data_IF_492866591794
#
_entry.id   IF_492866591794
#
_cell.length_a   1.000
_cell.length_b   1.000
_cell.length_c   1.000
_cell.angle_alpha   90.00
_cell.angle_beta   90.00
_cell.angle_gamma   90.00
#
_symmetry.space_group_name_H-M   'P 1'
#
loop_
_entity.id
_entity.type
_entity.pdbx_description
1 polymer ?
#
# COMPACT_ATOMS: atom_id res chain seq x y z
N UNK A 1 3.32 -6.65 36.24
CA UNK A 1 4.45 -5.67 35.39
C UNK A 1 3.08 -4.44 34.66
N UNK A 2 2.46 -3.85 35.32
CA UNK A 2 1.76 -2.27 35.56
C UNK A 2 2.52 -1.81 34.07
N UNK A 3 1.99 -1.82 32.61
CA UNK A 3 2.55 -0.88 31.99
C UNK A 3 1.61 0.27 32.02
N UNK A 4 2.15 1.43 32.95
CA UNK A 4 1.68 2.96 33.07
C UNK A 4 0.62 2.96 32.03
N UNK A 5 -0.79 3.26 32.40
CA UNK A 5 -1.95 3.68 31.86
C UNK A 5 -1.56 4.89 30.83
N UNK A 6 -0.65 6.05 31.29
CA UNK A 6 -0.27 7.27 30.54
C UNK A 6 0.83 7.09 29.06
N UNK A 7 1.54 5.57 28.96
CA UNK A 7 1.77 5.49 27.90
C UNK A 7 1.34 4.19 26.70
N UNK A 8 -0.05 3.67 26.92
CA UNK A 8 -0.53 3.27 26.32
C UNK A 8 -0.74 3.70 24.87
N UNK A 9 -0.92 5.00 24.60
CA UNK A 9 -1.10 5.61 22.91
C UNK A 9 -0.23 5.64 22.02
N UNK A 10 1.24 5.86 23.35
CA UNK A 10 2.27 5.91 22.62
C UNK A 10 3.02 4.97 22.24
N UNK A 11 3.04 3.74 22.74
CA UNK A 11 3.31 2.37 22.88
C UNK A 11 2.25 1.98 21.08
N UNK A 12 1.49 2.29 21.31
CA UNK A 12 0.35 2.24 20.11
C UNK A 12 0.99 2.58 18.62
N UNK A 13 1.24 3.82 18.35
CA UNK A 13 1.84 4.22 17.56
C UNK A 13 3.03 4.07 17.22
N UNK A 14 3.48 3.25 17.81
CA UNK A 14 5.33 2.79 17.84
C UNK A 14 5.02 1.35 17.24
N UNK A 15 4.22 0.77 17.50
CA UNK A 15 3.70 -0.91 17.08
C UNK A 15 2.96 -0.34 15.93
N UNK A 16 1.96 0.51 15.86
CA UNK A 16 1.20 0.63 14.16
C UNK A 16 2.85 1.04 13.43
N UNK A 17 3.46 1.82 13.61
CA UNK A 17 4.83 2.13 12.46
C UNK A 17 5.52 1.45 12.47
N UNK A 18 6.08 0.59 13.66
CA UNK A 18 6.33 -0.52 13.12
C UNK A 18 6.01 -1.91 12.28
N UNK A 19 4.64 -2.39 12.28
CA UNK A 19 4.24 -2.51 11.77
C UNK A 19 3.81 -2.27 9.76
N UNK A 20 3.98 -1.01 10.11
CA UNK A 20 3.76 -0.38 8.49
C UNK A 20 5.13 -0.53 8.10
N UNK A 21 6.33 -0.06 8.88
CA UNK A 21 7.85 -0.73 8.55
C UNK A 21 7.16 -2.21 7.99
N UNK A 22 7.43 -3.03 8.56
CA UNK A 22 7.26 -4.28 7.88
C UNK A 22 6.46 -4.75 6.73
N UNK A 23 5.35 -3.68 6.54
CA UNK A 23 4.63 -3.91 5.30
C UNK A 23 5.31 -3.59 4.34
N UNK A 24 6.28 -2.15 4.61
CA UNK A 24 7.13 -2.14 3.40
C UNK A 24 7.54 -3.05 3.05
N UNK A 25 8.38 -3.99 3.60
CA UNK A 25 9.30 -4.99 3.34
C UNK A 25 8.74 -5.78 2.56
N UNK A 26 7.38 -6.46 3.13
CA UNK A 26 6.96 -7.20 2.12
C UNK A 26 6.22 -6.72 0.89
N UNK A 27 5.79 -5.24 1.11
CA UNK A 27 5.19 -4.61 -0.71
C UNK A 27 6.41 -4.62 -1.52
N UNK A 28 8.26 -4.67 -1.00
CA UNK A 28 8.64 -4.52 -2.12
C UNK A 28 9.11 -6.15 -2.64
N UNK A 29 9.13 -7.15 -1.86
CA UNK A 29 8.43 -8.36 -2.56
C UNK A 29 7.41 -8.62 -2.86
N UNK A 30 6.26 -8.36 -2.96
CA UNK A 30 4.88 -8.19 -3.35
C UNK A 30 5.44 -7.55 -4.95
N UNK A 31 5.96 -6.44 -5.25
CA UNK A 31 6.43 -5.86 -6.48
C UNK A 31 7.11 -6.55 -6.90
N UNK A 32 8.19 -7.25 -6.42
CA UNK A 32 9.05 -7.85 -7.45
C UNK A 32 8.25 -9.36 -8.09
N UNK A 33 7.31 -9.98 -7.36
CA UNK A 33 7.00 -11.07 -7.99
C UNK A 33 5.75 -10.58 -9.12
N UNK A 34 4.71 -9.44 -8.75
CA UNK A 34 4.08 -8.97 -9.43
C UNK A 34 4.48 -8.47 -10.68
N UNK A 35 5.75 -7.74 -10.63
CA UNK A 35 6.39 -7.74 -12.13
C UNK A 35 6.38 -8.49 -13.03
N UNK A 36 6.87 -9.40 -12.36
CA UNK A 36 6.89 -10.73 -13.36
C UNK A 36 5.97 -11.66 -13.83
N UNK A 37 4.65 -11.31 -13.27
CA UNK A 37 3.31 -11.85 -13.75
C UNK A 37 3.02 -11.82 -14.91
N UNK A 38 3.07 -12.98 -16.07
CA UNK A 38 2.87 -12.42 -17.24
C UNK A 38 1.56 -12.23 -17.36
N UNK A 39 1.15 -11.36 -18.40
CA UNK A 39 -0.15 -11.03 -19.07
C UNK A 39 -0.21 -11.33 -20.45
N UNK A 40 -1.50 -12.01 -20.62
CA UNK A 40 -1.89 -12.75 -21.66
C UNK A 40 -1.63 -11.35 -23.10
N UNK A 41 -1.07 -11.83 -23.97
CA UNK A 41 -0.91 -10.59 -25.00
C UNK A 41 -2.48 -9.70 -25.69
N UNK A 42 -3.22 -11.24 -26.01
CA UNK A 42 -4.70 -11.10 -26.30
C UNK A 42 -5.46 -10.12 -25.55
N UNK A 43 -4.65 -9.79 -24.23
CA UNK A 43 -5.28 -8.80 -23.38
C UNK A 43 -5.09 -7.06 -23.21
N UNK A 44 -3.44 -7.51 -23.75
CA UNK A 44 -2.94 -6.24 -23.31
C UNK A 44 -2.54 -5.14 -24.54
N UNK A 45 -2.09 -6.23 -25.64
CA UNK A 45 -2.21 -5.57 -26.78
C UNK A 45 -3.43 -4.65 -27.42
N UNK A 46 -4.88 -4.81 -27.34
CA UNK A 46 -5.18 -3.59 -27.64
C UNK A 46 -5.80 -2.39 -26.57
N UNK A 47 -5.18 -2.41 -25.02
CA UNK A 47 -5.31 -1.73 -24.80
C UNK A 47 -3.79 -0.86 -24.77
N UNK A 48 -2.89 -1.52 -25.11
CA UNK A 48 -1.22 -0.77 -25.43
C UNK A 48 -1.21 0.23 -26.78
N UNK A 49 -2.15 0.00 -27.75
CA UNK A 49 -2.74 0.23 -28.85
C UNK A 49 -3.62 1.57 -28.64
N UNK A 50 -4.25 1.77 -27.45
CA UNK A 50 -4.83 2.94 -27.19
C UNK A 50 -4.28 3.99 -26.34
N UNK A 51 -3.70 2.96 -25.44
CA UNK A 51 -2.61 3.64 -24.25
C UNK A 51 -1.39 3.04 -23.61
N UNK A 52 -0.20 3.20 -24.28
CA UNK A 52 0.65 2.10 -23.10
C UNK A 52 0.63 2.25 -21.69
N UNK A 53 0.32 3.96 -21.57
CA UNK A 53 0.57 4.21 -19.98
C UNK A 53 -0.41 3.54 -19.35
N UNK A 54 -2.15 3.70 -19.96
CA UNK A 54 -3.32 3.08 -19.08
C UNK A 54 -2.79 1.44 -19.21
N UNK A 55 -2.69 0.95 -20.38
CA UNK A 55 -2.18 -0.84 -20.43
C UNK A 55 -1.33 -1.39 -19.34
N UNK A 56 -0.46 -0.64 -18.84
CA UNK A 56 0.55 -0.94 -17.69
C UNK A 56 0.19 -0.59 -16.32
N UNK A 57 -0.45 0.36 -16.35
CA UNK A 57 -0.84 0.85 -14.71
C UNK A 57 -1.96 0.09 -14.79
N UNK A 58 -3.08 -0.32 -15.38
CA UNK A 58 -4.16 -1.33 -15.05
C UNK A 58 -3.31 -2.88 -14.83
N UNK A 59 -2.48 -2.93 -15.63
CA UNK A 59 -1.90 -4.51 -15.47
C UNK A 59 -0.76 -4.36 -13.97
N UNK A 60 -0.44 -3.57 -13.84
CA UNK A 60 0.35 -3.03 -12.72
C UNK A 60 -0.84 -2.72 -11.48
N UNK A 61 -1.98 -2.54 -11.55
CA UNK A 61 -2.96 -2.47 -10.61
C UNK A 61 -3.57 -4.07 -9.84
N UNK A 62 -3.79 -4.57 -11.20
CA UNK A 62 -4.48 -6.36 -11.05
C UNK A 62 -2.70 -7.08 -10.37
N UNK A 63 -1.57 -6.55 -10.87
CA UNK A 63 -0.73 -7.67 -10.15
C UNK A 63 0.06 -7.51 -9.25
N UNK A 64 0.10 -6.11 -8.92
CA UNK A 64 0.45 -5.58 -7.60
C UNK A 64 -0.58 -4.80 -6.85
N UNK A 65 -1.06 -4.08 -7.39
CA UNK A 65 -2.01 -3.05 -6.64
C UNK A 65 -3.31 -3.78 -5.69
N UNK A 66 -3.59 -5.15 -6.56
CA UNK A 66 -4.44 -6.07 -5.29
C UNK A 66 -3.95 -6.64 -4.01
N UNK A 67 -2.75 -7.25 -4.77
CA UNK A 67 -1.91 -8.21 -4.17
C UNK A 67 -2.04 -7.09 -2.89
N UNK A 68 -0.94 -6.25 -2.94
CA UNK A 68 -0.21 -5.26 -1.48
C UNK A 68 -1.60 -5.09 -0.99
N UNK A 69 -2.89 -4.74 -1.18
CA UNK A 69 -4.22 -4.07 -0.62
C UNK A 69 -4.46 -5.26 0.25
N UNK A 70 -4.99 -6.40 -0.42
CA UNK A 70 -4.71 -7.67 0.41
C UNK A 70 -3.93 -7.96 1.50
N UNK A 71 -2.57 -8.01 1.34
CA UNK A 71 -1.60 -7.88 2.16
C UNK A 71 -1.44 -7.17 3.18
N UNK A 72 -1.97 -5.25 2.76
CA UNK A 72 -2.35 -4.42 3.66
C UNK A 72 -3.64 -4.72 4.79
N UNK A 73 -4.33 -5.30 4.25
CA UNK A 73 -5.69 -6.08 5.11
C UNK A 73 -5.40 -6.64 6.10
N UNK A 74 -4.94 -7.67 5.37
CA UNK A 74 -4.49 -9.25 6.49
C UNK A 74 -3.71 -8.42 7.55
N UNK A 75 -2.47 -7.57 7.37
CA UNK A 75 -1.71 -7.25 8.34
C UNK A 75 -2.47 -6.36 9.28
N UNK A 76 -3.10 -5.55 8.44
CA UNK A 76 -4.12 -5.07 10.20
C UNK A 76 -5.08 -5.48 10.46
N UNK A 77 -5.83 -6.22 10.34
CA UNK A 77 -6.46 -7.66 10.73
C UNK A 77 -5.35 -8.37 11.87
N UNK A 78 -4.46 -9.19 11.36
CA UNK A 78 -3.72 -9.56 12.46
C UNK A 78 -2.90 -8.45 13.61
N UNK A 79 -2.94 -7.74 13.35
CA UNK A 79 -2.50 -6.19 14.39
C UNK A 79 -3.47 -6.29 15.31
N UNK A 80 -4.63 -5.64 14.53
CA UNK A 80 -5.87 -5.67 15.69
C UNK A 80 -6.33 -6.77 16.15
N UNK A 81 -6.48 -7.70 15.98
CA UNK A 81 -6.89 -9.29 16.53
C UNK A 81 -5.28 -9.44 17.62
N UNK A 82 -4.37 -9.49 17.58
CA UNK A 82 -3.22 -9.24 18.78
C UNK A 82 -2.94 -8.79 19.81
N UNK A 83 -3.02 -7.29 19.15
CA UNK A 83 -2.62 -5.93 20.18
C UNK A 83 -3.97 -5.39 20.08
N UNK A 84 -4.95 -5.38 19.41
CA UNK A 84 -6.22 -4.40 19.88
C UNK A 84 -6.65 -3.00 20.03
N UNK A 85 -5.31 -2.45 19.22
CA UNK A 85 -5.05 -1.05 19.22
C UNK A 85 -4.46 -1.13 18.01
N UNK A 86 -4.88 -0.99 16.70
CA UNK A 86 -4.31 -1.00 15.12
C UNK A 86 -4.93 0.96 14.98
N UNK A 87 -3.79 1.90 14.85
CA UNK A 87 -4.14 2.98 14.58
C UNK A 87 -3.91 3.00 12.66
N UNK A 88 -4.74 3.19 11.70
CA UNK A 88 -4.61 2.15 10.44
C UNK A 88 -3.78 3.85 9.58
N UNK A 89 -3.67 4.85 10.06
CA UNK A 89 -2.99 6.02 9.94
C UNK A 89 -1.84 5.87 9.80
N UNK A 90 -1.11 5.34 10.95
CA UNK A 90 0.21 5.39 11.48
C UNK A 90 0.93 3.77 10.88
N UNK A 91 -0.44 2.86 10.41
CA UNK A 91 0.01 1.55 9.74
C UNK A 91 0.65 1.93 8.15
N UNK A 92 -0.29 3.01 7.55
CA UNK A 92 0.07 2.84 6.06
C UNK A 92 0.61 4.35 5.37
N UNK A 93 1.03 4.80 7.12
CA UNK A 93 2.39 6.09 6.56
C UNK A 93 3.59 5.67 6.01
N UNK A 94 4.08 4.65 6.57
CA UNK A 94 5.58 4.52 6.33
C UNK A 94 5.73 3.69 4.47
N UNK A 95 4.81 3.06 4.47
CA UNK A 95 4.22 2.56 2.90
C UNK A 95 4.21 4.01 1.74
N UNK A 96 3.22 5.00 2.44
CA UNK A 96 3.38 6.41 1.61
C UNK A 96 4.12 7.39 1.25
N UNK A 97 5.25 7.33 2.23
CA UNK A 97 6.34 7.54 2.62
C UNK A 97 7.40 6.85 1.34
N UNK A 98 7.18 5.50 1.88
CA UNK A 98 8.37 4.80 0.83
C UNK A 98 8.02 4.66 -0.97
N UNK A 99 6.27 5.00 -1.17
CA UNK A 99 6.00 5.41 -2.44
C UNK A 99 6.18 6.83 -2.82
N UNK A 100 6.28 7.81 -2.39
CA UNK A 100 6.35 8.86 -2.46
C UNK A 100 7.91 9.13 -2.99
N UNK A 101 8.61 8.83 -2.20
CA UNK A 101 10.18 8.96 -1.83
C UNK A 101 10.70 7.76 -3.72
N UNK A 102 10.25 6.75 -3.57
CA UNK A 102 10.34 5.84 -4.95
C UNK A 102 9.75 7.27 -5.70
N UNK A 103 8.71 7.48 -5.96
CA UNK A 103 8.58 8.10 -7.23
C UNK A 103 9.27 9.63 -7.31
N UNK A 104 9.74 10.44 -6.53
CA UNK A 104 10.49 11.77 -6.63
C UNK A 104 12.34 11.42 -6.55
N UNK A 105 12.34 9.90 -6.58
CA UNK A 105 13.69 9.50 -7.25
C UNK A 105 13.69 8.86 -8.68
N UNK A 106 12.82 8.45 -9.22
CA UNK A 106 12.32 8.14 -10.49
C UNK A 106 12.27 9.51 -11.21
N UNK A 107 11.54 10.36 -11.05
CA UNK A 107 11.34 11.73 -11.49
C UNK A 107 12.17 12.15 -11.69
N UNK A 108 12.95 12.27 -10.75
CA UNK A 108 14.51 12.90 -10.80
C UNK A 108 15.17 12.65 -11.89
N UNK A 109 14.94 11.62 -11.89
CA UNK A 109 16.01 10.96 -12.72
C UNK A 109 15.52 10.38 -14.60
N UNK A 110 14.12 10.48 -14.41
CA UNK A 110 13.56 10.46 -16.06
C UNK A 110 12.63 11.66 -16.23
N UNK A 111 12.61 11.92 -17.66
CA UNK A 111 11.53 12.38 -18.55
C UNK A 111 10.34 12.36 -18.25
N UNK A 112 9.66 11.14 -18.14
CA UNK A 112 8.24 10.63 -18.47
C UNK A 112 7.28 10.49 -16.69
N UNK A 113 7.64 11.60 -16.13
CA UNK A 113 6.51 11.83 -15.19
C UNK A 113 5.06 11.21 -14.70
N UNK A 114 4.77 11.27 -16.20
CA UNK A 114 2.90 11.17 -16.22
C UNK A 114 3.16 9.42 -16.16
N UNK A 115 3.97 9.18 -16.97
CA UNK A 115 3.91 7.19 -16.59
C UNK A 115 4.52 6.86 -15.21
N UNK A 116 5.31 7.34 -14.26
CA UNK A 116 6.04 7.03 -13.27
C UNK A 116 4.44 7.16 -12.06
N UNK A 117 3.79 8.49 -12.97
CA UNK A 117 2.79 8.98 -11.62
C UNK A 117 1.93 8.07 -11.93
N UNK A 118 1.48 7.45 -12.69
CA UNK A 118 0.03 6.97 -13.23
C UNK A 118 0.56 5.00 -12.97
N UNK A 119 1.88 4.71 -12.77
CA UNK A 119 2.02 3.17 -12.30
C UNK A 119 2.29 3.22 -10.61
N UNK A 120 2.82 4.74 -9.66
CA UNK A 120 2.73 4.63 -8.70
C UNK A 120 1.34 4.84 -7.92
N UNK A 121 0.32 5.39 -8.62
CA UNK A 121 -1.01 5.81 -8.07
C UNK A 121 -1.80 4.25 -8.32
N UNK A 122 -1.87 3.46 -9.33
CA UNK A 122 -2.32 1.94 -9.85
C UNK A 122 -1.67 0.95 -8.56
N UNK A 123 -0.44 1.05 -8.26
CA UNK A 123 -0.23 0.74 -6.45
C UNK A 123 -0.59 1.16 -5.23
N UNK A 124 -0.73 2.18 -5.07
CA UNK A 124 -0.73 3.45 -4.07
C UNK A 124 -2.53 3.35 -3.58
N UNK A 125 -3.13 3.67 -4.22
CA UNK A 125 -4.62 4.19 -4.75
C UNK A 125 -5.24 3.17 -4.04
N UNK A 126 -5.51 1.89 -4.40
CA UNK A 126 -5.85 0.98 -3.90
C UNK A 126 -5.87 0.08 -2.48
N UNK A 127 -4.74 0.50 -1.76
CA UNK A 127 -4.45 0.42 -0.74
C UNK A 127 -4.78 1.62 0.58
N UNK A 128 -4.50 2.69 -0.16
CA UNK A 128 -4.70 3.83 0.36
C UNK A 128 -6.50 3.49 0.73
N UNK A 129 -7.04 3.46 -0.14
CA UNK A 129 -8.95 3.55 0.03
C UNK A 129 -9.31 1.92 0.43
N UNK A 130 -8.41 1.11 1.24
CA UNK A 130 -8.32 0.50 2.27
C UNK A 130 -8.21 0.39 3.54
N UNK A 131 -7.11 1.22 3.50
CA UNK A 131 -6.98 2.12 4.88
C UNK A 131 -7.66 3.37 5.37
N UNK A 132 -7.76 3.98 4.26
CA UNK A 132 -9.42 4.50 4.66
C UNK A 132 -10.60 3.84 4.96
N UNK A 133 -11.16 3.00 4.07
CA UNK A 133 -12.15 1.88 4.90
C UNK A 133 -12.04 1.45 5.85
N UNK A 134 -10.70 1.31 6.49
CA UNK A 134 -10.71 0.33 7.38
C UNK A 134 -10.32 1.85 8.90
N UNK A 135 -9.85 2.55 8.67
CA UNK A 135 -10.22 3.54 9.67
C UNK A 135 -10.93 3.87 9.53
N UNK A 136 -12.17 3.86 9.19
CA UNK A 136 -13.63 4.47 9.21
C UNK A 136 -14.25 3.67 9.97
N UNK A 137 -13.89 1.99 9.80
CA UNK A 137 -15.13 1.49 10.32
C UNK A 137 -14.25 1.13 11.94
N UNK A 138 -12.69 1.70 12.49
CA UNK A 138 -12.66 1.73 13.26
C UNK A 138 -12.97 2.81 14.36
N UNK A 139 -13.84 3.87 13.58
CA UNK A 139 -14.84 4.94 14.29
C UNK A 139 -15.83 4.60 14.35
N UNK A 140 -16.68 3.94 12.83
CA UNK A 140 -17.76 3.47 13.56
C UNK A 140 -18.23 2.14 14.60
N UNK A 141 -17.45 1.57 15.14
CA UNK A 141 -17.15 0.16 16.14
C UNK A 141 -17.05 1.00 18.04
N UNK A 142 -16.56 2.16 18.11
CA UNK A 142 -16.57 2.99 18.93
C UNK A 142 -17.75 4.00 19.41
N UNK A 143 -18.93 4.07 18.60
CA UNK A 143 -19.88 4.78 18.47
C UNK A 143 -21.35 3.77 19.25
#
# INVERSE_FOLDING_TARGET
>A
MEMNLKNKPLANRSLSFAAGVLFVCLSIVIMGYGAAVAVPEKMLLPLMQLSPTLALSLTSFITIGLPLTLSFYLLAIIFRRLFNMVNSSFLIAPFILFMVYGLATIAHNNDDMWYNLALTLAKLLPVLLCAIFLARRNVSTNN
#
